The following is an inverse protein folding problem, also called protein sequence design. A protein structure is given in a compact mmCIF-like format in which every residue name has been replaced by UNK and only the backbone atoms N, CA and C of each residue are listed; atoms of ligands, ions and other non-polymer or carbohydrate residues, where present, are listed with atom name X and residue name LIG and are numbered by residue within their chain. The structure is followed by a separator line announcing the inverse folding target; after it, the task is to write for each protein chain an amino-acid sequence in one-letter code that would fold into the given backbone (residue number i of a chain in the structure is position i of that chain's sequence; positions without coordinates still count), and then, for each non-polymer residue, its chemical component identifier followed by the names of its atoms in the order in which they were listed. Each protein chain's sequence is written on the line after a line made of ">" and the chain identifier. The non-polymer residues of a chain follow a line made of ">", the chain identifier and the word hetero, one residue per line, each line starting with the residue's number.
data_IF_632066399834
#
_entry.id   IF_632066399834
#
_cell.length_a   1.000
_cell.length_b   1.000
_cell.length_c   1.000
_cell.angle_alpha   90.00
_cell.angle_beta   90.00
_cell.angle_gamma   90.00
#
_symmetry.space_group_name_H-M   'P 1'
#
loop_
_entity.id
_entity.type
_entity.pdbx_description
1 polymer ?
#
# COMPACT_ATOMS: atom_id res chain seq x y z
N UNK A 1 -1.66 -1.57 -21.73
CA UNK A 1 -2.59 -1.25 -21.35
C UNK A 1 -3.26 -1.96 -20.34
N UNK A 2 -2.91 -3.57 -20.48
CA UNK A 2 -3.13 -4.38 -19.61
C UNK A 2 -2.58 -4.47 -18.78
N UNK A 3 -0.97 -4.29 -18.92
CA UNK A 3 0.16 -4.46 -17.69
C UNK A 3 0.25 -3.28 -16.74
N UNK A 4 -0.88 -2.23 -16.92
CA UNK A 4 -0.77 -1.22 -16.06
C UNK A 4 -1.15 -1.24 -14.30
N UNK A 5 -1.90 -1.89 -14.28
CA UNK A 5 -3.10 -2.79 -13.16
C UNK A 5 -2.16 -3.75 -12.66
N UNK A 6 -1.23 -4.52 -13.40
CA UNK A 6 0.04 -5.38 -12.56
C UNK A 6 0.93 -4.59 -12.01
N UNK A 7 1.26 -3.32 -11.88
CA UNK A 7 2.07 -2.20 -11.30
C UNK A 7 1.97 -2.23 -9.93
N UNK A 8 0.37 -2.13 -9.77
CA UNK A 8 -0.40 -1.61 -8.25
C UNK A 8 -0.45 -3.23 -7.86
N UNK A 9 -0.12 -4.00 -8.05
CA UNK A 9 -0.15 -5.66 -7.37
C UNK A 9 0.97 -6.13 -6.58
N UNK A 10 1.29 -5.50 -5.30
CA UNK A 10 2.21 -6.28 -4.94
C UNK A 10 2.35 -7.83 -4.04
N UNK A 11 3.39 -8.30 -4.76
CA UNK A 11 3.40 -9.63 -4.82
C UNK A 11 3.71 -10.43 -3.35
N UNK A 12 3.95 -9.77 -2.77
CA UNK A 12 4.27 -9.99 -0.52
C UNK A 12 2.70 -9.81 -0.32
N UNK A 13 1.39 -8.89 -1.00
CA UNK A 13 0.49 -8.86 -0.34
C UNK A 13 0.84 -7.55 0.74
N UNK A 14 -0.21 -7.47 1.44
CA UNK A 14 -0.26 -7.00 2.81
C UNK A 14 0.34 -7.60 3.87
N UNK A 15 1.05 -6.92 5.07
CA UNK A 15 1.43 -7.79 6.20
C UNK A 15 0.18 -8.60 6.98
N UNK A 16 -0.95 -8.33 6.79
CA UNK A 16 -1.74 -9.09 7.49
C UNK A 16 -2.32 -10.02 6.32
N UNK A 17 -2.98 -10.25 5.71
CA UNK A 17 -3.11 -10.86 4.20
C UNK A 17 -2.28 -10.55 2.84
N UNK A 18 -2.01 -11.75 2.83
CA UNK A 18 -0.83 -12.29 1.63
C UNK A 18 -2.03 -12.30 0.44
N UNK A 19 -3.55 -12.38 0.39
CA UNK A 19 -4.26 -12.29 -0.99
C UNK A 19 -4.81 -11.08 -1.10
N UNK A 20 -5.04 -10.19 -0.38
CA UNK A 20 -4.67 -8.57 -1.15
C UNK A 20 -3.45 -8.21 -1.12
N UNK A 21 -3.61 -7.97 -2.21
CA UNK A 21 -2.20 -7.50 -3.00
C UNK A 21 -2.07 -6.16 -3.96
N UNK A 22 -3.42 -5.90 -4.09
CA UNK A 22 -3.90 -4.51 -4.80
C UNK A 22 -3.49 -3.23 -3.84
N UNK A 23 -2.12 -2.79 -3.80
CA UNK A 23 -1.37 -1.71 -3.40
C UNK A 23 -2.52 0.08 -3.28
N UNK A 24 -3.29 0.27 -4.03
CA UNK A 24 -4.34 1.25 -4.18
C UNK A 24 -5.75 0.67 -3.44
N UNK A 25 -5.86 -0.55 -3.88
CA UNK A 25 -7.40 -0.98 -3.66
C UNK A 25 -7.25 -2.23 -2.49
N UNK A 26 -7.43 -2.63 -2.00
CA UNK A 26 -7.73 -3.56 -0.28
C UNK A 26 -9.05 -2.83 0.48
N UNK A 27 -9.49 -4.29 0.90
CA UNK A 27 -11.03 -4.78 1.73
C UNK A 27 -10.26 -4.64 3.18
N UNK A 28 -11.17 -3.44 3.66
CA UNK A 28 -10.69 -3.48 5.09
C UNK A 28 -11.16 -4.79 5.99
N UNK A 29 -10.11 -5.10 6.31
CA UNK A 29 -10.62 -6.38 7.73
C UNK A 29 -11.48 -5.92 8.14
N UNK A 30 -11.78 -4.82 8.53
CA UNK A 30 -12.79 -4.26 9.79
C UNK A 30 -14.34 -4.22 9.10
N UNK A 31 -14.06 -3.87 8.19
CA UNK A 31 -14.99 -3.36 7.11
C UNK A 31 -14.82 -3.51 5.66
N UNK A 32 -15.20 -5.02 4.96
CA UNK A 32 -14.66 -5.53 3.76
C UNK A 32 -15.60 -4.72 2.51
N UNK A 33 -16.40 -3.87 3.41
CA UNK A 33 -17.45 -2.59 2.21
C UNK A 33 -16.86 -1.30 1.77
N UNK A 34 -16.03 -1.04 3.16
CA UNK A 34 -15.20 0.14 3.28
C UNK A 34 -14.13 0.05 2.30
N UNK A 35 -14.07 0.17 1.20
CA UNK A 35 -13.69 0.56 0.17
C UNK A 35 -12.04 1.35 0.67
N UNK A 36 -11.35 0.89 0.67
CA UNK A 36 -9.86 1.69 1.59
C UNK A 36 -8.58 2.22 0.40
N UNK A 37 -8.51 3.41 0.16
CA UNK A 37 -6.94 3.61 -1.08
C UNK A 37 -5.67 3.44 -0.11
N UNK A 38 -4.69 3.29 -0.63
CA UNK A 38 -3.93 3.27 0.13
C UNK A 38 -4.03 2.37 1.19
N UNK A 39 -4.20 1.44 1.42
CA UNK A 39 -4.95 0.59 3.09
C UNK A 39 -4.18 0.57 4.08
N UNK A 40 -2.66 0.11 3.72
CA UNK A 40 -1.43 -0.39 4.43
C UNK A 40 -0.74 1.78 4.73
N UNK A 41 -1.04 2.39 4.15
CA UNK A 41 -0.51 3.37 4.66
C UNK A 41 -1.42 4.05 5.53
N UNK A 42 -2.81 3.82 5.38
CA UNK A 42 -3.75 4.40 6.59
C UNK A 42 -3.57 3.58 7.66
N UNK A 43 -3.53 2.03 7.47
CA UNK A 43 -3.13 1.29 8.97
C UNK A 43 -2.20 1.66 9.57
N UNK A 44 -1.19 2.36 9.17
CA UNK A 44 0.23 2.61 9.68
C UNK A 44 0.15 3.79 10.12
N UNK A 45 -0.69 4.80 10.20
CA UNK A 45 -0.97 6.25 10.46
C UNK A 45 -2.08 5.60 11.64
N UNK A 46 -2.62 5.00 11.64
CA UNK A 46 -3.82 4.63 12.63
C UNK A 46 -3.19 3.86 13.80
N UNK A 47 -2.21 2.81 13.90
CA UNK A 47 -1.31 2.64 14.22
C UNK A 47 -0.62 3.35 15.14
N UNK A 48 -0.18 4.54 14.41
CA UNK A 48 0.88 5.38 15.17
C UNK A 48 0.31 6.64 16.05
N UNK A 49 -1.57 6.60 15.76
CA UNK A 49 -2.34 7.78 16.62
C UNK A 49 -2.32 7.05 17.84
N UNK A 50 -2.24 5.50 18.07
CA UNK A 50 -2.84 5.01 19.45
C UNK A 50 -1.55 4.35 19.33
N UNK A 51 0.11 4.21 18.97
CA UNK A 51 1.30 4.36 19.43
C UNK A 51 1.81 5.33 20.23
N UNK A 52 2.61 3.91 21.87
CA UNK A 52 3.25 4.85 22.37
C UNK A 52 4.46 5.38 21.57
N UNK A 53 5.18 6.64 22.67
CA UNK A 53 6.87 7.04 22.48
C UNK A 53 7.56 5.84 21.49
N UNK A 54 7.81 4.57 22.24
CA UNK A 54 8.60 4.13 21.75
C UNK A 54 8.54 3.34 20.62
N UNK A 55 7.32 2.81 19.88
CA UNK A 55 6.97 2.55 19.21
C UNK A 55 6.76 2.84 17.65
N UNK A 56 7.07 4.22 18.33
CA UNK A 56 6.91 5.29 16.76
C UNK A 56 7.83 5.14 15.81
N UNK A 57 9.80 5.48 16.60
CA UNK A 57 10.28 4.73 15.54
C UNK A 57 10.39 3.67 14.94
N UNK A 58 9.83 2.44 15.15
CA UNK A 58 9.17 1.29 14.72
C UNK A 58 8.44 1.32 13.55
N UNK A 59 7.26 2.35 13.82
CA UNK A 59 6.03 2.50 12.64
C UNK A 59 6.58 3.60 12.39
N UNK A 60 7.49 4.51 12.39
CA UNK A 60 8.05 5.16 11.25
C UNK A 60 8.71 4.47 9.59
N UNK A 61 9.44 3.40 10.28
CA UNK A 61 10.20 3.03 9.21
C UNK A 61 9.36 1.90 8.23
N UNK A 62 8.12 1.63 8.93
CA UNK A 62 7.18 0.84 8.93
C UNK A 62 6.53 1.10 7.56
N UNK A 63 5.91 2.95 7.70
CA UNK A 63 5.57 4.14 6.91
C UNK A 63 6.26 4.07 5.91
N UNK A 64 7.53 4.57 6.10
CA UNK A 64 8.57 4.60 4.67
C UNK A 64 8.57 3.54 4.02
N UNK A 65 8.17 2.17 4.47
CA UNK A 65 8.41 1.38 3.59
C UNK A 65 7.14 1.14 2.84
N UNK A 66 6.04 1.68 3.37
CA UNK A 66 4.55 1.13 2.42
C UNK A 66 4.62 2.48 1.45
N UNK A 67 4.99 3.80 2.03
CA UNK A 67 5.48 5.15 1.05
C UNK A 67 5.72 4.54 -0.07
N UNK A 68 6.85 3.99 0.40
CA UNK A 68 8.01 3.66 -1.04
C UNK A 68 7.53 2.40 -1.52
N UNK A 69 6.76 1.36 -1.60
CA UNK A 69 6.55 0.35 -2.41
C UNK A 69 5.15 1.20 -2.58
N UNK A 70 4.27 2.15 -2.78
CA UNK A 70 3.07 2.91 -3.47
C UNK A 70 3.78 3.80 -4.41
N UNK A 71 5.08 4.30 -4.22
CA UNK A 71 5.87 5.38 -5.21
C UNK A 71 6.13 3.93 -6.23
N UNK A 72 7.02 3.09 -5.35
CA UNK A 72 7.33 2.28 -6.84
C UNK A 72 6.35 2.19 -7.44
N UNK A 73 5.13 1.45 -7.44
CA UNK A 73 3.99 1.23 -8.39
C UNK A 73 3.76 2.27 -9.38
N UNK A 74 3.63 3.35 -8.71
CA UNK A 74 3.25 4.72 -9.30
C UNK A 74 3.63 4.61 -10.17
N UNK A 75 5.29 4.33 -10.27
CA UNK A 75 6.37 4.94 -11.49
C UNK A 75 6.57 3.20 -12.33
N UNK A 76 5.95 2.61 -11.79
CA UNK A 76 5.92 1.57 -12.67
C UNK A 76 4.94 1.92 -13.90
N UNK A 77 3.98 2.50 -13.25
CA UNK A 77 2.24 2.85 -13.93
C UNK A 77 3.18 3.29 -14.68
N UNK A 78 3.63 4.69 -14.69
CA UNK A 78 3.52 5.62 -15.40
C UNK A 78 4.78 5.07 -16.39
N UNK A 79 5.98 4.49 -16.14
CA UNK A 79 6.57 3.91 -17.26
C UNK A 79 5.78 2.94 -18.07
N UNK A 80 4.98 2.12 -17.49
CA UNK A 80 4.24 1.56 -18.63
C UNK A 80 3.03 1.78 -19.00
N UNK A 81 3.32 3.58 -19.16
CA UNK A 81 2.02 3.91 -20.27
C UNK A 81 2.89 5.04 -20.67
N UNK A 82 3.99 5.60 -20.81
CA UNK A 82 4.96 6.20 -21.51
C UNK A 82 5.79 5.67 -22.68
N UNK A 83 5.80 3.87 -22.33
CA UNK A 83 6.15 2.88 -23.42
C UNK A 83 4.93 2.99 -24.42
N UNK A 84 4.25 3.26 -24.61
CA UNK A 84 2.93 3.42 -25.14
C UNK A 84 1.96 4.57 -26.33
N UNK A 85 3.14 5.83 -25.78
CA UNK A 85 3.11 7.27 -26.44
C UNK A 85 4.50 7.01 -27.33
#
# INVERSE_FOLDING_TARGET
>A
MINVERCFVNPRGTPDDATARHVLFSTSKTDNYAGQVMQQVYKVLDDMAEATKEQLPALGDELANQISIVHSSVLCGISAFAEFI
#
